data_IF_631374235551
#
_entry.id   IF_631374235551
#
_cell.length_a   1.000
_cell.length_b   1.000
_cell.length_c   1.000
_cell.angle_alpha   90.00
_cell.angle_beta   90.00
_cell.angle_gamma   90.00
#
_symmetry.space_group_name_H-M   'P 1'
#
loop_
_entity.id
_entity.type
_entity.pdbx_description
1 polymer ?
#
# COMPACT_ATOMS: atom_id res chain seq x y z
N UNK A 1 16.30 -5.05 1.46
CA UNK A 1 16.69 -4.38 2.66
C UNK A 1 15.69 -4.96 4.08
N UNK A 2 15.66 -4.51 5.07
CA UNK A 2 14.73 -4.84 5.88
C UNK A 2 13.42 -3.48 6.00
N UNK A 3 12.58 -3.93 5.96
CA UNK A 3 11.35 -3.44 5.87
C UNK A 3 11.61 -1.60 6.78
N UNK A 4 11.63 -1.75 8.38
CA UNK A 4 12.33 -0.47 8.76
C UNK A 4 13.03 0.49 7.81
N UNK A 5 14.09 0.29 7.22
CA UNK A 5 14.81 0.83 6.18
C UNK A 5 14.28 1.57 4.97
N UNK A 6 13.66 0.35 4.64
CA UNK A 6 12.83 0.75 3.38
C UNK A 6 11.82 2.07 3.97
N UNK A 7 11.29 2.15 5.39
CA UNK A 7 10.32 3.15 5.44
C UNK A 7 11.16 3.97 5.80
N UNK A 8 12.26 4.13 6.48
CA UNK A 8 13.03 5.26 6.60
C UNK A 8 13.62 6.04 5.35
N UNK A 9 13.91 5.47 4.60
CA UNK A 9 14.14 6.07 3.08
C UNK A 9 13.18 6.63 2.71
N UNK A 10 12.19 6.02 2.25
CA UNK A 10 10.66 6.70 2.11
C UNK A 10 10.69 8.02 2.51
N UNK A 11 10.62 7.79 3.94
CA UNK A 11 9.96 9.00 4.53
C UNK A 11 10.70 9.89 4.82
N UNK A 12 12.20 9.81 4.86
CA UNK A 12 12.58 10.88 4.39
C UNK A 12 12.80 11.49 3.53
N UNK A 13 12.89 10.93 2.43
CA UNK A 13 12.64 11.24 1.08
C UNK A 13 11.56 12.23 0.97
N UNK A 14 10.59 11.72 1.21
CA UNK A 14 9.51 12.78 1.22
C UNK A 14 9.14 13.63 1.99
N UNK A 15 9.50 13.82 3.13
CA UNK A 15 9.85 14.92 3.91
C UNK A 15 11.01 15.77 3.50
N UNK A 16 12.50 15.39 2.71
CA UNK A 16 12.67 16.15 2.39
C UNK A 16 12.44 17.01 1.09
N UNK A 17 11.23 16.29 0.11
CA UNK A 17 10.64 16.64 -1.23
C UNK A 17 9.75 17.73 -0.56
N UNK A 18 8.79 17.50 0.67
CA UNK A 18 8.17 18.83 1.20
C UNK A 18 8.62 19.53 1.53
N UNK A 19 9.76 19.90 2.01
CA UNK A 19 10.26 20.97 2.76
C UNK A 19 10.64 21.81 1.39
N UNK A 20 11.76 21.10 0.42
CA UNK A 20 12.04 21.96 -0.84
C UNK A 20 11.15 22.08 -1.60
N UNK A 21 9.46 21.55 -1.30
CA UNK A 21 8.62 22.24 -2.43
C UNK A 21 8.24 23.39 -1.39
N UNK A 22 7.80 23.57 -0.27
CA UNK A 22 7.80 24.92 0.71
C UNK A 22 8.57 26.11 1.00
N UNK A 23 9.74 25.78 0.43
CA UNK A 23 10.77 26.43 0.20
C UNK A 23 10.91 27.02 -1.22
N UNK A 24 10.10 26.54 -1.93
CA UNK A 24 9.98 26.76 -3.66
C UNK A 24 8.74 27.59 -3.32
N UNK A 25 7.87 27.56 -2.94
CA UNK A 25 6.14 27.82 -2.89
C UNK A 25 5.24 27.22 -3.48
N UNK A 26 5.52 25.95 -3.79
CA UNK A 26 4.67 24.88 -5.10
C UNK A 26 4.06 24.33 -3.75
N UNK A 27 4.24 24.27 -2.52
CA UNK A 27 3.11 23.92 -1.36
C UNK A 27 2.81 25.50 -1.07
N UNK A 28 1.24 25.93 -1.14
CA UNK A 28 0.80 26.70 -0.16
C UNK A 28 0.53 26.68 1.28
N UNK A 29 0.74 25.49 1.87
CA UNK A 29 0.32 25.43 3.29
C UNK A 29 1.42 24.32 3.81
N UNK A 30 1.77 24.30 5.21
CA UNK A 30 2.51 22.94 5.63
C UNK A 30 1.66 22.15 6.12
N UNK A 31 0.33 22.20 6.24
CA UNK A 31 -0.77 21.25 5.99
C UNK A 31 -0.22 20.08 4.83
N UNK A 32 -0.17 20.47 4.21
CA UNK A 32 0.13 19.91 2.52
C UNK A 32 1.40 18.65 3.26
N UNK A 33 2.05 19.02 3.93
CA UNK A 33 3.51 17.72 4.64
C UNK A 33 2.73 16.81 5.24
N UNK A 34 1.79 16.85 5.97
CA UNK A 34 1.27 15.75 6.56
C UNK A 34 0.65 14.39 5.61
N UNK A 35 0.00 14.52 4.82
CA UNK A 35 -0.24 13.72 3.78
C UNK A 35 0.82 13.27 2.68
N UNK A 36 1.88 14.12 2.53
CA UNK A 36 2.85 13.53 1.98
C UNK A 36 3.80 12.63 2.52
N UNK A 37 4.35 13.24 3.42
CA UNK A 37 4.91 12.02 4.29
C UNK A 37 4.32 10.82 5.15
N UNK A 38 2.82 11.25 5.64
CA UNK A 38 2.14 9.86 6.10
C UNK A 38 2.15 8.99 4.46
N UNK A 39 1.88 9.25 3.02
CA UNK A 39 2.24 8.89 1.88
C UNK A 39 3.51 8.04 1.79
N UNK A 40 4.31 8.47 2.06
CA UNK A 40 5.39 8.30 1.88
C UNK A 40 6.09 6.81 2.96
N UNK A 41 5.49 7.40 3.78
CA UNK A 41 5.57 5.94 5.46
C UNK A 41 4.84 5.06 4.86
N UNK A 42 3.47 4.82 4.35
CA UNK A 42 2.55 4.12 3.71
C UNK A 42 2.78 3.46 2.82
N UNK A 43 3.11 4.02 1.92
CA UNK A 43 4.23 3.37 0.18
C UNK A 43 5.32 2.66 0.53
N UNK A 44 6.42 3.20 0.97
CA UNK A 44 7.32 2.40 1.44
C UNK A 44 7.09 0.98 2.23
N UNK A 45 6.01 0.72 3.18
CA UNK A 45 5.40 -0.55 4.01
C UNK A 45 5.10 -1.39 2.88
N UNK A 46 4.23 -0.91 1.84
CA UNK A 46 3.12 -1.70 0.67
C UNK A 46 4.05 -2.49 0.38
N UNK A 47 4.84 -2.56 -0.66
CA UNK A 47 5.31 -3.78 -1.41
C UNK A 47 5.24 -4.87 -0.41
N UNK A 48 6.09 -4.43 1.01
CA UNK A 48 6.55 -5.76 1.70
C UNK A 48 5.30 -6.86 2.38
N UNK A 49 3.81 -6.07 2.32
CA UNK A 49 2.68 -7.18 2.31
C UNK A 49 2.73 -8.44 1.75
N UNK A 50 3.28 -8.91 0.82
CA UNK A 50 3.83 -10.53 0.26
C UNK A 50 4.64 -10.74 1.04
N UNK A 51 5.13 -10.54 2.02
CA UNK A 51 5.87 -10.95 2.97
C UNK A 51 5.59 -11.62 4.62
N UNK A 52 5.66 -12.73 4.50
CA UNK A 52 4.39 -13.24 5.95
C UNK A 52 5.98 -12.67 7.35
N UNK A 53 6.90 -12.30 7.02
CA UNK A 53 7.87 -11.65 8.56
C UNK A 53 7.41 -10.45 8.45
N UNK A 54 7.05 -9.46 7.69
CA UNK A 54 7.17 -7.99 7.25
C UNK A 54 5.94 -7.85 8.06
N UNK A 55 6.16 -6.33 8.93
CA UNK A 55 5.15 -5.59 9.62
C UNK A 55 4.21 -5.38 9.35
N UNK A 56 3.94 -5.06 7.56
CA UNK A 56 2.60 -4.68 6.87
C UNK A 56 2.31 -5.99 6.61
N UNK A 57 2.61 -7.09 6.33
CA UNK A 57 1.46 -8.57 6.69
C UNK A 57 1.12 -8.72 8.25
N UNK A 58 2.08 -8.22 8.72
CA UNK A 58 1.55 -8.81 10.72
C UNK A 58 0.53 -7.68 10.78
N UNK A 59 0.65 -6.55 10.56
CA UNK A 59 -0.51 -5.62 10.99
C UNK A 59 -1.62 -5.48 10.48
N UNK A 60 -1.46 -6.57 8.62
CA UNK A 60 -2.81 -6.70 8.13
C UNK A 60 -3.70 -7.35 8.43
N UNK A 61 -2.89 -8.60 9.44
CA UNK A 61 -3.78 -9.68 9.72
C UNK A 61 -4.22 -9.38 11.05
N UNK A 62 -3.20 -8.72 11.95
CA UNK A 62 -4.35 -7.81 12.92
C UNK A 62 -5.88 -7.29 12.77
N UNK A 63 -5.52 -6.19 12.04
CA UNK A 63 -6.57 -5.79 11.66
C UNK A 63 -7.60 -6.69 10.84
N UNK A 64 -7.39 -7.83 9.96
CA UNK A 64 -8.29 -8.47 9.44
C UNK A 64 -8.95 -9.50 10.90
N UNK A 65 -8.19 -10.05 11.72
CA UNK A 65 -8.58 -10.85 13.23
C UNK A 65 -9.60 -9.68 13.84
N UNK A 66 -9.19 -8.31 13.83
CA UNK A 66 -9.98 -7.48 14.69
C UNK A 66 -11.51 -7.53 13.75
N UNK A 67 -11.52 -7.33 12.78
CA UNK A 67 -12.66 -6.89 11.93
C UNK A 67 -13.85 -8.60 11.73
N UNK A 68 -12.82 -9.22 11.57
CA UNK A 68 -13.68 -10.77 12.24
C UNK A 68 -14.30 -10.64 13.62
N UNK A 69 -13.26 -10.59 14.52
CA UNK A 69 -14.25 -10.61 16.05
C UNK A 69 -15.20 -9.18 16.08
N UNK A 70 -15.17 -8.19 15.88
CA UNK A 70 -16.09 -7.15 15.48
C UNK A 70 -17.40 -7.73 14.87
N UNK A 71 -16.79 -8.83 13.50
CA UNK A 71 -18.17 -9.14 12.91
C UNK A 71 -18.86 -10.24 13.39
N UNK A 72 -18.38 -11.06 14.57
CA UNK A 72 -18.58 -11.62 15.18
C UNK A 72 -19.60 -11.49 16.26
N UNK A 73 -18.70 -10.49 17.21
CA UNK A 73 -20.07 -9.71 17.64
C UNK A 73 -21.36 -8.76 17.47
N UNK A 74 -21.10 -8.24 16.18
CA UNK A 74 -22.34 -7.03 15.84
C UNK A 74 -23.17 -8.42 15.26
N UNK A 75 -22.90 -9.64 14.87
CA UNK A 75 -24.05 -10.58 14.20
C UNK A 75 -24.41 -11.41 15.87
N UNK A 76 -23.86 -11.38 17.04
CA UNK A 76 -24.39 -11.78 17.99
C UNK A 76 -25.44 -10.80 19.06
N UNK A 77 -25.54 -9.46 18.70
CA UNK A 77 -25.57 -8.91 19.45
C UNK A 77 -27.09 -8.15 18.33
N UNK A 78 -27.48 -8.95 17.27
CA UNK A 78 -28.76 -8.85 15.98
C UNK A 78 -27.98 -7.86 15.24
N UNK A 79 -26.84 -6.81 15.20
CA UNK A 79 -26.69 -6.19 14.23
C UNK A 79 -26.05 -7.24 12.33
N UNK A 80 -26.79 -7.14 11.86
CA UNK A 80 -26.69 -7.80 10.28
C UNK A 80 -26.05 -6.67 9.77
N UNK A 81 -24.58 -6.43 9.32
CA UNK A 81 -24.10 -5.80 8.17
C UNK A 81 -24.61 -6.28 6.26
N UNK A 82 -25.60 -5.31 6.05
CA UNK A 82 -25.45 -5.75 4.82
C UNK A 82 -24.53 -5.02 3.53
N UNK A 83 -24.51 -5.80 2.16
CA UNK A 83 -24.02 -5.27 1.53
C UNK A 83 -23.78 -3.39 1.32
N UNK A 84 -24.83 -3.11 1.36
CA UNK A 84 -25.12 -1.78 1.42
C UNK A 84 -24.75 -0.70 2.23
N UNK A 85 -24.58 -1.08 3.52
CA UNK A 85 -24.05 -0.97 4.65
C UNK A 85 -22.63 -0.35 4.41
N UNK A 86 -21.98 -1.45 4.63
CA UNK A 86 -20.30 -1.73 3.55
C UNK A 86 -19.86 -0.29 2.82
N UNK A 87 -20.74 -0.53 1.67
CA UNK A 87 -20.46 0.44 0.58
C UNK A 87 -20.40 1.94 0.77
N UNK A 88 -21.97 2.23 2.00
CA UNK A 88 -22.05 3.26 2.84
C UNK A 88 -20.69 3.79 3.84
N UNK A 89 -19.95 2.61 4.63
CA UNK A 89 -18.94 3.38 5.32
C UNK A 89 -17.82 3.75 4.27
N UNK A 90 -17.72 3.12 3.27
CA UNK A 90 -16.84 3.28 2.18
C UNK A 90 -17.05 4.67 1.25
N UNK A 91 -18.10 5.15 1.61
CA UNK A 91 -18.83 6.52 0.87
C UNK A 91 -18.00 7.56 1.77
N UNK A 92 -18.86 7.25 3.14
CA UNK A 92 -18.61 7.99 4.23
C UNK A 92 -17.49 8.36 4.57
N UNK A 93 -16.08 7.36 4.41
CA UNK A 93 -14.60 7.53 4.31
C UNK A 93 -13.91 8.28 3.44
N UNK A 94 -14.34 7.68 2.03
CA UNK A 94 -13.83 9.13 1.25
C UNK A 94 -14.76 9.85 0.31
N UNK A 95 -14.62 10.57 -0.63
CA UNK A 95 -16.02 11.50 -1.44
C UNK A 95 -15.10 10.28 -2.96
N UNK A 96 -14.04 10.05 -3.04
CA UNK A 96 -13.72 9.05 -4.24
C UNK A 96 -13.76 7.09 -3.88
N UNK A 97 -14.38 6.68 -2.65
CA UNK A 97 -14.61 5.52 -2.00
C UNK A 97 -14.17 4.35 -3.27
N UNK A 98 -14.49 3.98 -4.32
CA UNK A 98 -13.87 3.48 -5.60
C UNK A 98 -12.35 3.35 -5.30
N UNK A 99 -11.50 4.62 -5.54
CA UNK A 99 -10.03 4.51 -5.05
C UNK A 99 -9.97 3.82 -3.53
N UNK A 100 -10.61 3.88 -2.61
CA UNK A 100 -10.34 2.89 -1.41
C UNK A 100 -10.03 1.08 -1.58
N UNK A 101 -11.79 1.13 -2.42
CA UNK A 101 -12.26 0.33 -2.31
C UNK A 101 -11.20 -0.69 -3.60
N UNK A 102 -10.44 -0.38 -4.53
CA UNK A 102 -9.62 -0.66 -4.99
C UNK A 102 -8.12 -0.99 -4.45
N UNK A 103 -7.70 -0.22 -3.69
CA UNK A 103 -6.50 -0.11 -2.46
C UNK A 103 -6.87 -1.49 -1.87
N UNK A 104 -8.08 -1.90 -1.27
CA UNK A 104 -8.20 -2.64 -0.19
C UNK A 104 -8.26 -4.32 -1.37
N UNK A 105 -9.03 -4.14 -2.28
CA UNK A 105 -8.59 -5.24 -3.65
C UNK A 105 -7.12 -5.82 -3.84
N UNK A 106 -6.25 -4.46 -4.31
CA UNK A 106 -4.67 -4.91 -4.67
C UNK A 106 -4.46 -5.03 -2.93
N UNK A 107 -4.76 -5.21 -1.73
CA UNK A 107 -3.73 -5.33 -0.71
C UNK A 107 -4.23 -6.39 -0.26
N UNK A 108 -5.27 -7.26 -0.50
CA UNK A 108 -5.65 -8.79 -0.75
C UNK A 108 -4.75 -9.35 -1.91
N UNK A 109 -4.57 -8.76 -2.70
CA UNK A 109 -4.40 -9.64 -3.77
C UNK A 109 -2.67 -9.69 -3.67
N UNK A 110 -2.15 -8.67 -3.22
CA UNK A 110 -0.63 -8.27 -2.67
C UNK A 110 -0.18 -9.41 -1.51
N UNK A 111 -1.31 -9.64 -0.64
CA UNK A 111 -0.72 -10.33 0.49
C UNK A 111 -0.85 -11.85 -0.06
N UNK A 112 -1.95 -12.34 -1.00
CA UNK A 112 -1.86 -13.61 -1.32
C UNK A 112 -0.79 -13.76 -2.11
N UNK A 113 0.07 -13.03 -3.18
CA UNK A 113 0.73 -13.21 -3.83
C UNK A 113 2.10 -13.65 -3.27
N UNK A 114 2.95 -14.33 -3.99
CA UNK A 114 4.31 -14.88 -3.58
C UNK A 114 5.26 -13.69 -3.66
N UNK A 115 6.34 -13.59 -2.47
CA UNK A 115 7.33 -12.65 -2.26
C UNK A 115 7.89 -12.24 -3.43
N UNK A 116 7.84 -10.62 -3.40
CA UNK A 116 8.73 -10.04 -5.05
C UNK A 116 7.95 -10.46 -5.97
N UNK A 117 6.88 -11.08 -6.45
CA UNK A 117 5.87 -11.35 -7.56
C UNK A 117 4.74 -9.76 -7.41
N UNK A 118 3.65 -9.85 -7.77
CA UNK A 118 2.95 -8.79 -8.08
C UNK A 118 3.43 -7.84 -7.62
N UNK A 119 3.29 -7.57 -6.40
CA UNK A 119 3.45 -6.09 -5.43
C UNK A 119 4.87 -5.15 -6.09
N UNK A 120 5.71 -6.07 -6.72
CA UNK A 120 7.29 -5.58 -7.06
C UNK A 120 7.28 -5.35 -8.58
N UNK A 121 6.57 -5.44 -8.77
CA UNK A 121 6.07 -6.02 -10.76
C UNK A 121 5.53 -3.86 -11.07
N UNK A 122 5.96 -3.83 -12.37
CA UNK A 122 5.04 -3.29 -12.49
C UNK A 122 3.83 -3.07 -12.47
N UNK A 123 3.20 -3.87 -12.98
CA UNK A 123 1.73 -4.02 -12.64
C UNK A 123 0.64 -3.54 -11.41
N UNK A 124 1.43 -4.41 -10.30
CA UNK A 124 0.71 -3.55 -9.09
C UNK A 124 1.27 -2.55 -8.28
N UNK A 125 2.68 -2.22 -8.92
CA UNK A 125 3.31 -1.19 -8.48
C UNK A 125 2.33 0.14 -8.98
N UNK A 126 1.86 -0.03 -9.98
CA UNK A 126 1.07 1.35 -10.96
C UNK A 126 -0.62 1.36 -10.46
N UNK A 127 -1.22 -0.27 -9.98
CA UNK A 127 -2.64 -0.59 -9.70
C UNK A 127 -2.54 0.03 -7.99
N UNK A 128 -1.85 -0.01 -7.15
CA UNK A 128 -1.20 0.47 -5.84
C UNK A 128 -1.36 2.06 -5.99
N UNK A 129 -0.31 2.44 -6.87
CA UNK A 129 -0.40 4.23 -7.27
C UNK A 129 -1.18 4.89 -7.40
N UNK A 130 -1.69 3.80 -8.58
CA UNK A 130 -3.35 4.05 -9.25
C UNK A 130 -4.41 4.14 -8.31
N UNK A 131 -4.40 3.29 -7.21
CA UNK A 131 -5.63 3.59 -6.49
C UNK A 131 -5.65 4.26 -5.49
N UNK A 132 -4.31 4.76 -4.73
CA UNK A 132 -4.34 5.81 -3.72
C UNK A 132 -3.90 7.52 -4.59
N UNK A 133 -4.14 7.14 -6.11
CA UNK A 133 -4.22 8.38 -6.92
C UNK A 133 -6.25 8.67 -7.05
N UNK A 134 -6.48 7.77 -6.91
CA UNK A 134 -7.85 7.76 -6.73
C UNK A 134 -8.67 8.41 -5.65
N UNK A 135 -7.82 7.91 -4.58
CA UNK A 135 -8.45 8.55 -3.21
C UNK A 135 -8.76 10.18 -3.18
N UNK A 136 -8.31 10.75 -4.23
CA UNK A 136 -8.13 12.22 -4.74
C UNK A 136 -7.34 13.11 -3.23
N UNK A 137 -6.40 12.30 -3.02
CA UNK A 137 -4.84 13.48 -2.16
C UNK A 137 -4.22 13.33 -2.99
N UNK A 138 -3.72 14.50 -3.80
CA UNK A 138 -2.72 14.49 -4.46
C UNK A 138 -1.29 13.88 -3.59
N UNK A 139 -0.71 14.72 -2.27
CA UNK A 139 0.13 14.73 -1.92
C UNK A 139 -0.01 13.95 -1.03
N UNK A 140 -0.87 13.10 -0.71
CA UNK A 140 -1.22 11.26 0.01
C UNK A 140 -0.21 10.53 -1.58
N UNK A 141 -1.26 10.53 -2.61
CA UNK A 141 -0.38 9.86 -3.82
C UNK A 141 1.14 10.15 -3.95
N UNK A 142 1.37 11.66 -4.21
CA UNK A 142 2.78 12.16 -4.49
C UNK A 142 3.75 10.33 -3.21
N UNK A 143 3.48 10.91 -2.19
CA UNK A 143 4.28 10.54 -1.35
C UNK A 143 4.31 9.12 -0.87
N UNK A 144 3.11 8.72 -1.50
CA UNK A 144 2.97 6.98 -1.74
C UNK A 144 3.97 6.34 -2.79
N UNK A 145 3.84 6.96 -3.63
CA UNK A 145 4.10 6.55 -5.01
C UNK A 145 5.70 6.63 -4.96
N UNK A 146 6.48 7.62 -4.45
CA UNK A 146 7.76 7.99 -4.25
C UNK A 146 8.24 7.12 -3.10
N UNK A 147 7.32 6.70 -1.78
CA UNK A 147 8.20 5.88 -1.07
C UNK A 147 8.12 4.14 -1.26
N UNK A 148 6.74 3.91 -2.55
CA UNK A 148 6.70 2.83 -3.31
C UNK A 148 7.88 2.52 -4.23
N UNK A 149 8.17 3.51 -5.43
CA UNK A 149 9.24 3.20 -6.21
C UNK A 149 10.49 3.37 -5.29
N UNK A 150 10.67 3.63 -3.98
CA UNK A 150 11.86 3.91 -3.81
C UNK A 150 12.44 2.47 -2.86
N UNK A 151 10.99 1.92 -2.34
CA UNK A 151 10.93 0.33 -1.90
C UNK A 151 11.66 -0.67 -2.94
N UNK A 152 11.00 -0.33 -4.00
CA UNK A 152 11.66 -1.62 -5.20
C UNK A 152 13.50 -0.62 -5.62
N UNK A 153 13.58 -0.02 -5.73
CA UNK A 153 14.78 0.57 -6.21
C UNK A 153 15.47 0.63 -4.88
N UNK A 154 15.42 0.50 -4.02
CA UNK A 154 16.40 -0.09 -2.73
C UNK A 154 16.18 -1.51 -2.88
N UNK A 155 15.39 -2.41 -3.28
CA UNK A 155 15.75 -3.43 -3.08
C UNK A 155 16.01 -4.40 -4.49
N UNK A 156 16.16 -3.32 -5.41
CA UNK A 156 16.52 -4.09 -6.47
C UNK A 156 18.42 -3.64 -6.58
N UNK A 157 18.91 -2.91 -5.47
CA UNK A 157 19.92 -2.66 -5.37
C UNK A 157 20.65 -3.20 -4.27
N UNK A 158 19.74 -3.80 -3.36
CA UNK A 158 20.09 -4.81 -2.56
C UNK A 158 20.51 -6.30 -2.54
N UNK A 159 21.68 -6.98 -2.09
CA UNK A 159 21.71 -8.09 -2.34
C UNK A 159 20.80 -9.45 -2.81
N UNK A 160 19.77 -9.06 -2.12
CA UNK A 160 18.46 -10.16 -2.29
C UNK A 160 17.97 -9.72 -3.44
N UNK A 161 17.48 -8.97 -3.63
CA UNK A 161 16.99 -8.02 -4.55
C UNK A 161 17.56 -7.90 -6.19
N UNK A 162 19.14 -8.67 -6.29
CA UNK A 162 19.47 -8.30 -7.91
C UNK A 162 18.90 -9.11 -8.97
N UNK A 163 17.89 -9.96 -8.61
CA UNK A 163 16.81 -10.76 -9.68
C UNK A 163 15.73 -9.89 -9.64
N UNK A 164 15.28 -8.69 -9.02
CA UNK A 164 14.01 -8.60 -9.65
C UNK A 164 13.86 -7.78 -10.85
N UNK A 165 13.16 -8.57 -11.66
CA UNK A 165 12.59 -7.27 -13.14
C UNK A 165 11.38 -6.78 -12.52
N UNK A 166 12.17 -5.51 -12.35
CA UNK A 166 10.69 -4.64 -12.27
C UNK A 166 9.81 -4.49 -13.13
N UNK A 167 10.06 -4.85 -15.06
CA UNK A 167 9.04 -4.40 -16.06
C UNK A 167 8.58 -5.26 -16.41
N UNK A 168 8.74 -6.57 -15.76
CA UNK A 168 7.84 -7.64 -15.76
C UNK A 168 6.64 -7.73 -15.65
N UNK A 169 5.45 -7.82 -16.77
CA UNK A 169 3.83 -7.92 -15.86
C UNK A 169 4.12 -9.33 -15.68
N UNK A 170 3.13 -9.06 -13.75
CA UNK A 170 3.04 -10.30 -13.30
C UNK A 170 1.87 -10.03 -12.78
N UNK A 171 0.90 -10.88 -12.86
CA UNK A 171 -0.66 -11.13 -12.16
C UNK A 171 -0.51 -11.62 -10.94
N UNK A 172 -1.33 -11.14 -9.70
CA UNK A 172 -1.46 -11.50 -8.99
C UNK A 172 -1.31 -13.03 -8.33
N UNK A 173 -0.68 -13.60 -7.20
CA UNK A 173 -0.66 -15.19 -6.99
C UNK A 173 -0.15 -16.04 -8.20
N UNK A 174 0.46 -15.33 -9.01
CA UNK A 174 1.88 -15.90 -10.04
C UNK A 174 3.15 -15.96 -9.68
N UNK A 175 3.45 -17.32 -9.09
CA UNK A 175 5.34 -17.34 -9.01
C UNK A 175 5.83 -16.90 -10.06
N UNK A 176 7.37 -16.98 -10.21
CA UNK A 176 8.18 -16.87 -11.12
C UNK A 176 8.42 -17.82 -12.24
N UNK A 177 7.53 -18.86 -12.25
CA UNK A 177 7.34 -19.72 -13.63
C UNK A 177 6.12 -19.66 -14.06
N UNK A 178 5.34 -18.38 -13.44
CA UNK A 178 3.65 -17.82 -14.00
C UNK A 178 2.72 -19.13 -13.62
N UNK A 179 3.12 -20.19 -13.00
CA UNK A 179 2.23 -20.92 -12.01
C UNK A 179 1.43 -20.14 -10.90
N UNK A 180 0.51 -20.41 -10.90
CA UNK A 180 -1.00 -20.14 -9.54
C UNK A 180 -0.38 -20.53 -8.52
N UNK A 181 -0.07 -19.67 -7.75
CA UNK A 181 0.83 -19.74 -6.28
C UNK A 181 0.33 -18.92 -4.82
N UNK A 182 -0.10 -19.33 -4.07
CA UNK A 182 -1.32 -18.38 -3.14
C UNK A 182 0.05 -18.66 -2.13
N UNK A 183 0.30 -17.96 -1.37
CA UNK A 183 0.90 -17.47 0.14
C UNK A 183 0.11 -16.84 0.82
N UNK A 184 -0.23 -17.25 2.26
CA UNK A 184 -1.13 -16.89 3.26
C UNK A 184 -0.31 -16.52 4.57
#
# INVERSE_FOLDING_TARGET
MKGKEHMMIGTTATATMGIGFLMNNNIGDVVHLVPLIAGGFIGSYMPDIDSRKSKASQVFNKIIMILMVALVMGYSFGLAVSVDDMVNIFKYTSENYVGLVFFCANTVLGKLSPHRMFTHKILGTTSFCWSVFLIGNKYLALGFTTGYILHIVCDRFSPRGKNLKFFEIKLPCRNSKNKTSIDW
#
